data_IF_101624557763
#
_entry.id   IF_101624557763
#
_cell.length_a   1.000
_cell.length_b   1.000
_cell.length_c   1.000
_cell.angle_alpha   90.00
_cell.angle_beta   90.00
_cell.angle_gamma   90.00
#
_symmetry.space_group_name_H-M   'P 1'
#
loop_
_entity.id
_entity.type
_entity.pdbx_description
1 polymer ?
#
# COMPACT_ATOMS: atom_id res chain seq x y z
N UNK A 1 -39.92 33.70 12.01
CA UNK A 1 -39.43 32.49 12.51
C UNK A 1 -38.36 31.49 11.24
N UNK A 2 -37.24 32.61 11.32
CA UNK A 2 -36.48 31.72 10.38
C UNK A 2 -35.82 30.62 10.92
N UNK A 3 -36.22 29.44 10.20
CA UNK A 3 -35.35 28.20 10.71
C UNK A 3 -33.98 28.18 9.99
N UNK A 4 -33.57 28.38 10.89
CA UNK A 4 -32.03 28.12 10.57
C UNK A 4 -31.94 26.56 9.86
N UNK A 5 -31.72 26.07 8.75
CA UNK A 5 -31.49 25.17 8.21
C UNK A 5 -29.65 24.72 8.60
N UNK A 6 -28.95 24.66 9.81
CA UNK A 6 -28.09 23.54 9.90
C UNK A 6 -27.53 23.03 9.09
N UNK A 7 -27.27 23.21 8.03
CA UNK A 7 -25.87 22.50 7.30
C UNK A 7 -25.35 21.57 8.06
N UNK A 8 -25.22 20.50 8.41
CA UNK A 8 -24.65 19.41 8.37
C UNK A 8 -23.61 19.09 7.83
N UNK A 9 -22.35 19.73 6.92
CA UNK A 9 -21.15 19.35 6.67
C UNK A 9 -20.84 17.97 7.21
N UNK A 10 -20.63 17.15 5.92
CA UNK A 10 -20.76 15.53 6.75
C UNK A 10 -18.93 15.55 7.23
N UNK A 11 -19.05 15.25 8.43
CA UNK A 11 -17.53 15.02 8.93
C UNK A 11 -17.05 13.84 8.36
N UNK A 12 -16.68 14.01 7.53
CA UNK A 12 -16.09 12.54 6.97
C UNK A 12 -14.72 12.40 8.00
N UNK A 13 -14.66 11.34 8.97
CA UNK A 13 -13.80 10.88 9.86
C UNK A 13 -12.35 11.24 8.89
N UNK A 14 -11.65 12.09 9.32
CA UNK A 14 -10.14 12.01 9.05
C UNK A 14 -8.95 10.76 9.47
N UNK A 15 -9.67 9.99 8.92
CA UNK A 15 -8.86 8.90 9.57
C UNK A 15 -7.25 8.87 8.86
N UNK A 16 -6.28 8.79 9.32
CA UNK A 16 -5.24 9.57 9.30
C UNK A 16 -4.50 9.10 8.18
N UNK A 17 -3.62 9.36 7.38
CA UNK A 17 -3.19 9.05 5.79
C UNK A 17 -1.74 8.88 6.10
N UNK A 18 -1.33 7.99 5.58
CA UNK A 18 0.48 7.16 5.64
C UNK A 18 0.61 7.49 4.19
N UNK A 19 1.78 7.62 3.82
CA UNK A 19 2.84 7.22 2.79
C UNK A 19 3.19 5.92 3.33
N UNK A 20 3.60 4.68 2.56
CA UNK A 20 4.64 3.74 3.01
C UNK A 20 5.29 3.38 1.68
N UNK A 21 6.78 3.04 2.35
CA UNK A 21 7.65 2.60 0.49
C UNK A 21 6.98 1.12 0.07
N UNK A 22 6.73 0.72 -0.59
CA UNK A 22 6.29 -0.68 -1.08
C UNK A 22 7.05 -0.97 -2.25
N UNK A 23 7.42 -2.50 -2.58
CA UNK A 23 8.16 -2.86 -3.98
C UNK A 23 7.60 -4.13 -4.00
N UNK A 24 6.92 -4.05 -5.49
CA UNK A 24 6.42 -5.16 -6.18
C UNK A 24 6.84 -6.12 -6.08
N UNK A 25 8.08 -5.93 -6.90
CA UNK A 25 9.17 -7.11 -7.56
C UNK A 25 10.90 -6.77 -7.09
N UNK A 26 11.69 -7.31 -7.13
CA UNK A 26 12.93 -7.25 -7.88
C UNK A 26 12.74 -7.17 -9.13
N UNK A 27 13.97 -5.84 -9.85
CA UNK A 27 14.62 -4.87 -9.44
C UNK A 27 14.02 -3.52 -9.39
N UNK A 28 12.45 -3.26 -9.26
CA UNK A 28 11.98 -2.27 -9.11
C UNK A 28 12.49 -1.67 -7.56
N UNK A 29 12.30 -0.62 -7.32
CA UNK A 29 12.59 0.47 -6.51
C UNK A 29 11.20 0.58 -5.69
N UNK A 30 11.46 0.38 -4.46
CA UNK A 30 10.20 0.86 -3.56
C UNK A 30 9.66 1.84 -3.85
N UNK A 31 8.25 2.37 -4.29
CA UNK A 31 7.39 3.24 -4.55
C UNK A 31 6.54 4.14 -3.48
N UNK A 32 5.79 4.64 -3.17
CA UNK A 32 5.16 5.44 -2.46
C UNK A 32 3.59 5.23 -2.55
N UNK A 33 3.11 4.27 -1.48
CA UNK A 33 1.98 3.87 -1.70
C UNK A 33 0.98 4.59 -0.25
N UNK A 34 -0.29 4.70 -0.36
CA UNK A 34 -1.23 4.89 0.47
C UNK A 34 -1.79 4.30 1.19
N UNK A 35 -1.54 4.58 2.57
CA UNK A 35 -2.38 3.73 3.55
C UNK A 35 -3.09 4.08 4.94
N UNK A 36 -4.08 3.89 4.93
CA UNK A 36 -4.92 4.25 6.22
C UNK A 36 -4.14 3.22 7.60
N UNK A 37 -4.11 2.10 7.23
CA UNK A 37 -3.94 1.38 8.19
C UNK A 37 -2.06 1.81 9.18
N UNK A 38 -2.42 1.76 10.35
CA UNK A 38 -1.63 2.09 11.22
C UNK A 38 0.03 1.46 11.33
N UNK A 39 1.02 1.16 11.72
CA UNK A 39 2.05 0.46 12.37
C UNK A 39 2.36 -0.86 11.05
N UNK A 40 2.61 -0.36 9.93
CA UNK A 40 3.35 -1.24 8.73
C UNK A 40 4.63 -0.83 8.93
N UNK A 41 5.57 -2.33 9.05
CA UNK A 41 6.54 -2.37 9.42
C UNK A 41 8.04 -2.71 8.29
N UNK A 42 8.62 -2.43 8.13
CA UNK A 42 9.72 -2.92 7.08
C UNK A 42 9.93 -4.29 7.18
N UNK A 43 9.58 -4.88 6.09
CA UNK A 43 9.69 -6.52 5.97
C UNK A 43 8.47 -6.94 5.72
N UNK A 44 6.95 -6.10 6.11
CA UNK A 44 5.52 -6.97 6.27
C UNK A 44 5.29 -6.57 4.70
N UNK A 45 4.33 -7.67 4.72
CA UNK A 45 3.42 -7.65 2.93
C UNK A 45 2.39 -7.67 3.27
N UNK A 46 2.31 -6.54 2.25
CA UNK A 46 0.77 -5.83 2.18
C UNK A 46 0.16 -6.39 0.38
N UNK A 47 -1.37 -6.67 0.67
CA UNK A 47 -2.11 -6.30 -1.01
C UNK A 47 -2.02 -4.40 -1.25
N UNK A 48 -1.83 -4.49 -2.40
CA UNK A 48 -2.03 -3.20 -2.83
C UNK A 48 -2.91 -3.34 -4.46
N UNK A 49 -3.01 -2.01 -4.15
CA UNK A 49 -4.07 -1.75 -6.09
C UNK A 49 -2.91 -1.59 -6.67
N UNK A 50 -2.86 -2.40 -7.73
CA UNK A 50 -2.03 -2.59 -9.35
C UNK A 50 -2.92 -2.22 -10.58
N UNK A 51 -4.00 -1.60 -10.28
CA UNK A 51 -4.36 -0.40 -11.03
C UNK A 51 -5.44 -1.32 -12.50
N UNK A 52 -5.60 -2.56 -11.79
CA UNK A 52 -6.45 -3.48 -12.46
C UNK A 52 -6.41 -4.92 -12.27
N UNK A 53 -6.01 -4.70 -10.84
CA UNK A 53 -6.34 -6.30 -9.71
C UNK A 53 -5.12 -5.65 -8.96
N UNK A 54 -5.04 -6.95 -7.92
CA UNK A 54 -5.05 -6.64 -6.65
C UNK A 54 -3.08 -7.34 -7.43
N UNK A 55 -2.12 -6.60 -6.29
CA UNK A 55 -1.06 -7.57 -5.75
C UNK A 55 -0.07 -7.57 -4.83
N UNK A 56 0.69 -8.58 -4.41
CA UNK A 56 1.82 -8.42 -2.59
C UNK A 56 2.76 -7.84 -3.12
N UNK A 57 2.76 -6.83 -2.28
CA UNK A 57 4.22 -5.79 -2.10
C UNK A 57 4.96 -6.29 -1.05
N UNK A 58 6.11 -5.57 -0.81
CA UNK A 58 6.92 -6.08 0.59
C UNK A 58 7.38 -4.08 0.96
N UNK A 59 7.17 -4.17 2.10
CA UNK A 59 6.92 -2.70 2.81
C UNK A 59 8.64 -2.63 2.66
N UNK A 60 9.23 -1.86 2.29
CA UNK A 60 11.11 -1.31 2.49
C UNK A 60 11.24 -0.32 2.88
N UNK A 61 10.35 0.61 2.98
CA UNK A 61 10.75 2.57 3.45
C UNK A 61 9.48 2.13 4.69
N UNK A 62 9.47 2.85 5.98
CA UNK A 62 9.06 2.66 7.16
C UNK A 62 7.63 3.99 6.64
N UNK A 63 6.42 3.15 7.29
CA UNK A 63 5.64 4.64 7.64
C UNK A 63 5.47 5.75 7.84
N UNK A 64 5.71 6.89 6.99
CA UNK A 64 5.05 8.26 7.48
C UNK A 64 3.90 8.75 7.21
N UNK A 65 3.62 10.05 8.12
CA UNK A 65 2.56 10.80 7.70
C UNK A 65 2.28 11.24 6.26
N UNK A 66 1.46 11.54 5.77
CA UNK A 66 0.77 12.13 4.62
C UNK A 66 1.27 13.81 4.85
N UNK A 67 2.15 14.49 4.13
CA UNK A 67 2.06 16.06 4.26
C UNK A 67 1.09 16.65 3.74
N UNK A 68 0.67 17.67 4.25
CA UNK A 68 -0.38 18.20 3.61
C UNK A 68 -0.58 18.78 2.31
N UNK A 69 0.79 19.09 1.83
CA UNK A 69 1.41 19.29 0.29
C UNK A 69 0.97 18.52 -0.97
N UNK A 70 1.17 17.32 0.01
CA UNK A 70 0.74 15.75 -1.39
C UNK A 70 -0.93 15.35 -0.90
N UNK A 71 -1.44 16.23 -0.19
CA UNK A 71 -3.17 15.99 -0.11
C UNK A 71 -3.62 16.66 -1.27
N UNK A 72 -4.74 15.62 -2.23
CA UNK A 72 -4.80 15.43 -3.64
C UNK A 72 -4.07 15.11 -5.06
N UNK A 73 -3.00 14.25 -4.86
CA UNK A 73 -2.32 13.38 -5.21
C UNK A 73 -3.26 11.76 -5.47
N UNK A 74 -2.52 11.47 -6.74
CA UNK A 74 -3.22 10.00 -6.94
C UNK A 74 -1.60 9.38 -6.43
N UNK A 75 -2.17 8.75 -5.33
CA UNK A 75 -1.33 7.29 -4.90
C UNK A 75 -2.35 5.81 -5.34
N UNK A 76 -1.48 5.11 -5.80
CA UNK A 76 -1.95 4.10 -5.67
C UNK A 76 -2.27 3.42 -4.01
N UNK A 77 -3.01 2.63 -3.45
CA UNK A 77 -3.40 2.26 -2.16
C UNK A 77 -2.83 1.06 -1.60
N UNK A 78 -2.83 0.75 -0.23
CA UNK A 78 -2.44 -0.82 -0.03
C UNK A 78 -4.12 -0.82 0.87
N UNK A 79 -4.05 -1.83 0.23
CA UNK A 79 -5.65 -2.62 0.41
C UNK A 79 -5.83 -3.01 1.77
N UNK A 80 -5.10 -4.04 2.27
CA UNK A 80 -4.70 -4.99 3.46
C UNK A 80 -3.91 -5.09 3.93
N UNK A 81 -3.39 -6.01 5.08
CA UNK A 81 -1.87 -7.04 5.07
C UNK A 81 -2.11 -8.16 4.60
N UNK A 82 -1.49 -8.70 3.88
CA UNK A 82 -1.00 -10.02 3.28
C UNK A 82 -1.21 -10.84 4.30
N UNK A 83 -1.91 -12.08 4.06
CA UNK A 83 -2.13 -13.27 5.20
C UNK A 83 -0.85 -13.84 4.83
N UNK A 84 -0.61 -14.92 5.64
CA UNK A 84 0.63 -15.73 5.66
C UNK A 84 0.71 -16.94 4.65
N UNK A 85 -0.33 -17.10 4.04
CA UNK A 85 -0.64 -18.20 2.09
C UNK A 85 -0.07 -17.29 1.49
N UNK A 86 -0.59 -15.89 1.33
CA UNK A 86 -0.09 -15.02 0.37
C UNK A 86 0.93 -14.44 0.17
N UNK A 87 1.85 -14.52 1.62
CA UNK A 87 2.98 -13.90 1.52
C UNK A 87 3.68 -15.21 1.23
N UNK A 88 3.53 -16.56 1.46
CA UNK A 88 4.16 -17.65 1.15
C UNK A 88 4.07 -17.68 -0.16
N UNK A 89 3.34 -18.12 -1.27
CA UNK A 89 2.95 -18.22 -1.95
C UNK A 89 3.79 -17.13 -3.46
N UNK A 90 3.98 -15.73 -2.42
CA UNK A 90 4.49 -14.71 -3.36
C UNK A 90 5.91 -15.20 -3.13
N UNK A 91 7.16 -15.99 -2.34
CA UNK A 91 8.37 -16.23 -1.68
C UNK A 91 8.65 -17.10 -2.68
N UNK A 92 8.03 -18.24 -2.49
CA UNK A 92 8.19 -19.52 -3.63
C UNK A 92 7.65 -19.17 -5.21
N UNK A 93 7.31 -18.34 -5.87
CA UNK A 93 6.94 -17.59 -6.93
C UNK A 93 8.25 -17.23 -7.20
N UNK A 94 8.55 -15.76 -6.55
CA UNK A 94 10.26 -15.85 -6.48
C UNK A 94 11.00 -16.31 -6.44
N UNK A 95 11.21 -17.35 -5.78
CA UNK A 95 12.38 -18.59 -5.72
C UNK A 95 12.34 -18.82 -6.94
N UNK A 96 11.26 -19.64 -7.85
CA UNK A 96 10.83 -20.41 -8.99
C UNK A 96 11.55 -19.20 -9.85
N UNK A 97 11.18 -17.87 -9.92
CA UNK A 97 11.30 -16.38 -11.12
C UNK A 97 12.93 -16.80 -10.93
N UNK A 98 13.98 -16.72 -9.69
CA UNK A 98 15.29 -16.62 -9.49
C UNK A 98 15.81 -17.74 -9.97
N UNK A 99 15.52 -19.01 -9.91
CA UNK A 99 16.04 -20.28 -10.27
C UNK A 99 15.50 -20.43 -11.57
N UNK A 100 14.79 -20.00 -12.44
CA UNK A 100 14.56 -20.01 -13.92
C UNK A 100 15.34 -18.82 -14.56
N UNK A 101 15.74 -17.98 -14.10
CA UNK A 101 16.33 -17.15 -14.55
C UNK A 101 18.10 -17.75 -14.72
N UNK A 102 18.46 -18.50 -13.68
CA UNK A 102 19.90 -18.90 -13.66
C UNK A 102 19.72 -20.44 -14.16
N UNK A 103 18.69 -20.89 -14.73
CA UNK A 103 19.25 -21.87 -15.38
C UNK A 103 18.58 -21.66 -16.75
N UNK A 104 18.63 -20.08 -17.23
CA UNK A 104 18.97 -19.25 -18.94
C UNK A 104 20.18 -18.99 -19.33
N UNK A 105 21.65 -19.15 -18.41
CA UNK A 105 22.75 -18.30 -18.51
C UNK A 105 23.02 -19.93 -18.86
#
# INVERSE_FOLDING_TARGET
>A
MSELTDIVEPTVPDTPQYLVGIRMREPLMAEDYLTTEAELHVGDFVIVDAGGGTAVGEVRRPQRPLPEFKRGRLYRRVLRRASDAERSEWRERRAREVQGVATCQ
#
